data_IF_642902780341
#
_entry.id   IF_642902780341
#
_cell.length_a   1.000
_cell.length_b   1.000
_cell.length_c   1.000
_cell.angle_alpha   90.00
_cell.angle_beta   90.00
_cell.angle_gamma   90.00
#
_symmetry.space_group_name_H-M   'P 1'
#
loop_
_entity.id
_entity.type
_entity.pdbx_description
1 polymer ?
#
# COMPACT_ATOMS: atom_id res chain seq x y z
N UNK A 1 -11.75 -8.65 48.64
CA UNK A 1 -12.56 -7.91 48.02
C UNK A 1 -12.16 -6.45 47.35
N UNK A 2 -11.91 -6.57 46.25
CA UNK A 2 -11.63 -5.19 45.13
C UNK A 2 -12.01 -4.89 44.25
N UNK A 3 -13.29 -4.33 43.77
CA UNK A 3 -14.38 -4.24 42.74
C UNK A 3 -13.61 -3.48 41.85
N UNK A 4 -12.97 -3.93 40.80
CA UNK A 4 -12.52 -3.28 39.59
C UNK A 4 -13.82 -3.28 38.64
N UNK A 5 -13.67 -1.96 38.89
CA UNK A 5 -14.79 -0.86 38.14
C UNK A 5 -14.69 -0.80 36.72
N UNK A 6 -15.87 -1.50 35.99
CA UNK A 6 -15.47 -1.58 34.69
C UNK A 6 -15.98 -0.34 33.87
N UNK A 7 -14.87 0.43 33.58
CA UNK A 7 -15.03 1.65 32.82
C UNK A 7 -15.49 1.18 31.41
N UNK A 8 -16.73 1.04 31.05
CA UNK A 8 -17.55 1.05 30.02
C UNK A 8 -16.39 1.97 29.40
N UNK A 9 -15.86 2.35 28.94
CA UNK A 9 -15.37 3.34 27.44
C UNK A 9 -16.26 3.22 26.53
N UNK A 10 -17.07 4.29 26.51
CA UNK A 10 -18.13 4.67 25.43
C UNK A 10 -17.25 4.76 24.20
N UNK A 11 -17.19 3.54 23.17
CA UNK A 11 -16.38 3.72 22.11
C UNK A 11 -17.04 4.83 21.75
N UNK A 12 -15.64 5.73 21.11
CA UNK A 12 -16.28 7.38 20.40
C UNK A 12 -16.04 6.51 18.95
N UNK A 13 -17.76 7.35 18.33
CA UNK A 13 -17.78 6.79 17.10
C UNK A 13 -17.20 7.47 16.31
N UNK A 14 -16.24 6.80 15.51
CA UNK A 14 -15.16 7.20 14.43
C UNK A 14 -16.30 8.43 13.45
N UNK A 15 -15.82 9.58 13.55
CA UNK A 15 -16.01 10.50 12.88
C UNK A 15 -15.52 10.97 11.46
N UNK A 16 -14.26 10.55 11.35
CA UNK A 16 -13.54 11.05 10.13
C UNK A 16 -13.40 9.65 9.66
N UNK A 17 -13.93 9.88 8.08
CA UNK A 17 -13.35 8.56 7.12
C UNK A 17 -11.90 8.10 7.07
N UNK A 18 -12.32 6.38 7.08
CA UNK A 18 -10.96 5.68 7.39
C UNK A 18 -10.26 5.78 5.88
N UNK A 19 -8.58 6.23 6.16
CA UNK A 19 -7.48 6.11 5.26
C UNK A 19 -7.85 4.46 4.57
N UNK A 20 -7.22 4.82 3.18
CA UNK A 20 -6.61 3.57 2.11
C UNK A 20 -6.26 2.66 3.09
N UNK A 21 -5.36 2.95 3.54
CA UNK A 21 -4.06 1.87 4.25
C UNK A 21 -4.96 1.69 5.61
N UNK A 22 -5.87 2.03 6.18
CA UNK A 22 -6.94 1.58 6.90
C UNK A 22 -7.69 0.20 6.37
N UNK A 23 -8.05 0.57 5.25
CA UNK A 23 -8.89 0.29 4.42
C UNK A 23 -8.74 -1.49 3.76
N UNK A 24 -7.14 -1.37 3.46
CA UNK A 24 -6.32 -2.39 3.26
C UNK A 24 -6.09 -2.92 3.88
N UNK A 25 -5.67 -2.84 4.93
CA UNK A 25 -5.30 -3.79 6.31
C UNK A 25 -6.78 -4.70 6.82
N UNK A 26 -7.82 -3.84 7.06
CA UNK A 26 -9.26 -4.55 6.89
C UNK A 26 -9.22 -5.23 5.53
N UNK A 27 -9.15 -5.13 4.65
CA UNK A 27 -9.37 -6.15 3.38
C UNK A 27 -8.58 -7.46 3.39
N UNK A 28 -7.22 -7.27 4.40
CA UNK A 28 -6.44 -7.96 4.13
C UNK A 28 -6.28 -9.25 5.35
N UNK A 29 -7.75 -8.41 6.56
CA UNK A 29 -7.92 -9.33 7.60
C UNK A 29 -9.22 -10.38 6.94
N UNK A 30 -9.58 -9.63 5.96
CA UNK A 30 -11.04 -10.44 5.38
C UNK A 30 -12.40 -9.99 5.43
N UNK A 31 -12.20 -8.37 6.01
CA UNK A 31 -13.11 -7.40 6.17
C UNK A 31 -13.46 -7.03 4.59
N UNK A 32 -13.83 -7.45 3.85
CA UNK A 32 -14.41 -6.76 2.28
C UNK A 32 -16.02 -6.91 2.10
N UNK A 33 -16.40 -5.82 1.62
CA UNK A 33 -17.85 -6.05 0.83
C UNK A 33 -17.91 -6.61 -0.08
N UNK A 34 -18.78 -7.91 0.37
CA UNK A 34 -19.04 -9.48 -0.53
C UNK A 34 -20.23 -9.52 -1.10
N UNK A 35 -20.71 -9.43 -2.05
CA UNK A 35 -22.27 -10.18 -2.16
C UNK A 35 -22.11 -11.14 -2.98
N UNK A 36 -23.21 -12.34 -2.70
CA UNK A 36 -22.54 -13.46 -3.31
C UNK A 36 -23.85 -13.73 -4.21
N UNK A 37 -25.04 -12.19 -4.27
CA UNK A 37 -26.41 -12.43 -4.60
C UNK A 37 -25.59 -11.58 -6.10
N UNK A 38 -24.71 -10.46 -5.99
CA UNK A 38 -24.56 -9.84 -7.02
C UNK A 38 -23.54 -10.71 -7.85
N UNK A 39 -22.48 -11.82 -7.71
CA UNK A 39 -22.07 -12.72 -7.97
C UNK A 39 -22.49 -13.69 -8.92
N UNK A 40 -23.63 -14.35 -8.50
CA UNK A 40 -24.78 -15.13 -8.89
C UNK A 40 -25.25 -13.85 -10.08
N UNK A 41 -26.01 -12.97 -9.81
CA UNK A 41 -26.85 -12.23 -11.01
C UNK A 41 -26.30 -11.97 -12.05
N UNK A 42 -24.89 -11.63 -11.55
CA UNK A 42 -23.75 -11.74 -13.22
C UNK A 42 -23.28 -12.85 -13.88
N UNK A 43 -23.13 -13.58 -13.18
CA UNK A 43 -22.72 -15.05 -14.25
C UNK A 43 -24.45 -15.41 -14.73
N UNK A 44 -25.62 -15.58 -14.19
CA UNK A 44 -27.19 -15.68 -14.70
C UNK A 44 -27.01 -15.08 -15.60
N UNK A 45 -26.96 -13.35 -15.50
CA UNK A 45 -27.15 -13.02 -17.01
C UNK A 45 -26.30 -12.65 -18.03
N UNK A 46 -24.61 -13.26 -17.84
CA UNK A 46 -23.61 -13.65 -18.41
C UNK A 46 -24.12 -14.56 -19.53
N UNK A 47 -24.54 -15.90 -18.72
CA UNK A 47 -25.10 -17.10 -19.27
C UNK A 47 -26.29 -16.89 -20.28
N UNK A 48 -27.19 -15.96 -19.72
CA UNK A 48 -28.48 -16.09 -20.58
C UNK A 48 -27.92 -15.20 -21.40
N UNK A 49 -27.37 -14.14 -21.19
CA UNK A 49 -27.01 -13.43 -23.13
C UNK A 49 -26.62 -14.32 -23.91
N UNK A 50 -25.41 -14.86 -23.35
CA UNK A 50 -24.65 -15.59 -24.14
C UNK A 50 -25.51 -17.11 -24.74
N UNK A 51 -26.37 -17.51 -23.85
CA UNK A 51 -27.47 -18.95 -24.43
C UNK A 51 -28.72 -17.92 -25.68
N UNK A 52 -28.71 -16.83 -25.36
CA UNK A 52 -29.65 -16.49 -26.36
C UNK A 52 -28.80 -16.19 -27.81
N UNK A 53 -27.72 -15.89 -27.77
CA UNK A 53 -27.04 -15.77 -28.93
C UNK A 53 -26.43 -17.06 -29.61
N UNK A 54 -26.11 -17.78 -28.94
CA UNK A 54 -25.67 -19.34 -29.17
C UNK A 54 -26.91 -20.10 -29.39
N UNK A 55 -28.34 -19.86 -28.87
CA UNK A 55 -29.26 -20.63 -29.13
C UNK A 55 -29.46 -21.14 -30.40
N UNK A 56 -29.98 -20.32 -31.86
CA UNK A 56 -30.57 -20.02 -32.59
C UNK A 56 -29.39 -21.00 -33.75
N UNK A 57 -27.81 -20.78 -33.51
CA UNK A 57 -26.87 -21.73 -34.24
C UNK A 57 -26.97 -22.64 -33.52
N UNK A 58 -27.30 -23.21 -32.12
CA UNK A 58 -27.12 -24.16 -32.13
C UNK A 58 -28.75 -25.61 -32.18
N UNK A 59 -29.20 -25.03 -32.73
CA UNK A 59 -30.93 -25.68 -33.00
C UNK A 59 -30.49 -26.04 -34.38
N UNK A 60 -29.87 -25.24 -35.63
CA UNK A 60 -29.59 -25.06 -36.64
C UNK A 60 -28.23 -26.61 -36.96
N UNK A 61 -27.43 -26.58 -36.02
CA UNK A 61 -26.15 -27.27 -36.10
C UNK A 61 -26.74 -28.78 -35.62
N UNK A 62 -28.13 -29.06 -34.92
CA UNK A 62 -28.12 -30.23 -34.09
C UNK A 62 -29.09 -30.85 -35.58
N UNK A 63 -30.12 -30.32 -35.41
CA UNK A 63 -30.92 -30.38 -36.91
C UNK A 63 -29.79 -31.19 -38.10
N UNK A 64 -28.84 -30.44 -38.46
CA UNK A 64 -28.07 -31.03 -39.33
C UNK A 64 -27.33 -32.41 -39.20
N UNK A 65 -26.64 -32.20 -38.17
CA UNK A 65 -26.31 -33.42 -37.49
C UNK A 65 -27.24 -34.86 -37.42
N UNK A 66 -28.65 -34.39 -36.92
CA UNK A 66 -29.49 -35.34 -36.90
C UNK A 66 -30.44 -35.95 -38.55
N UNK A 67 -30.24 -35.27 -39.18
CA UNK A 67 -30.41 -34.90 -40.64
C UNK A 67 -28.90 -36.25 -41.46
N UNK A 68 -27.78 -36.10 -41.08
CA UNK A 68 -26.70 -36.48 -41.39
C UNK A 68 -26.83 -37.67 -40.43
N UNK A 69 -27.27 -38.30 -39.81
CA UNK A 69 -26.82 -39.18 -38.53
C UNK A 69 -28.09 -39.96 -39.06
N UNK A 70 -29.29 -39.68 -39.65
CA UNK A 70 -30.22 -40.43 -40.36
C UNK A 70 -29.75 -41.08 -41.62
N UNK A 71 -29.39 -40.37 -42.29
CA UNK A 71 -28.73 -40.92 -43.83
C UNK A 71 -27.52 -41.71 -43.09
N UNK A 72 -26.76 -41.45 -42.74
CA UNK A 72 -25.07 -42.59 -42.16
C UNK A 72 -26.54 -44.24 -41.51
N UNK A 73 -26.85 -44.09 -41.18
CA UNK A 73 -27.97 -44.77 -40.82
C UNK A 73 -28.97 -45.39 -41.62
N UNK A 74 -29.35 -44.69 -42.86
CA UNK A 74 -30.00 -45.76 -43.92
C UNK A 74 -28.73 -46.21 -45.33
N UNK A 75 -27.59 -45.63 -44.92
CA UNK A 75 -26.73 -46.43 -45.70
C UNK A 75 -26.52 -47.74 -45.53
N UNK A 76 -26.66 -48.13 -43.89
CA UNK A 76 -26.08 -49.61 -43.83
C UNK A 76 -24.53 -49.50 -43.53
N UNK A 77 -23.65 -48.65 -43.55
CA UNK A 77 -22.51 -48.82 -43.31
C UNK A 77 -21.90 -48.54 -42.03
N UNK A 78 -21.92 -50.04 -41.26
CA UNK A 78 -21.97 -50.79 -40.25
C UNK A 78 -20.68 -50.91 -40.04
N UNK A 79 -19.49 -50.77 -41.19
CA UNK A 79 -17.91 -51.32 -40.72
C UNK A 79 -16.84 -50.28 -41.02
N UNK A 80 -16.23 -50.01 -39.43
CA UNK A 80 -15.16 -50.03 -39.38
C UNK A 80 -15.12 -48.50 -37.70
N UNK A 81 -14.52 -49.27 -36.74
CA UNK A 81 -14.15 -48.73 -35.37
C UNK A 81 -14.04 -47.05 -35.62
N UNK A 82 -13.11 -46.95 -37.12
CA UNK A 82 -12.55 -45.24 -36.86
C UNK A 82 -13.75 -44.03 -37.54
N UNK A 83 -14.74 -44.76 -38.46
CA UNK A 83 -16.21 -44.02 -38.27
C UNK A 83 -16.95 -43.75 -37.56
N UNK A 84 -17.12 -44.59 -36.79
CA UNK A 84 -18.17 -44.05 -35.50
C UNK A 84 -17.57 -43.07 -34.68
N UNK A 85 -16.14 -43.07 -34.23
CA UNK A 85 -15.65 -42.31 -33.32
C UNK A 85 -15.36 -40.56 -34.63
N UNK A 86 -15.46 -40.20 -35.50
CA UNK A 86 -15.67 -39.33 -36.69
C UNK A 86 -16.68 -38.86 -36.38
N UNK A 87 -17.87 -39.65 -36.46
CA UNK A 87 -19.20 -39.27 -36.13
C UNK A 87 -19.76 -38.94 -34.81
N UNK A 88 -18.88 -39.21 -33.75
CA UNK A 88 -18.76 -39.24 -32.73
C UNK A 88 -18.45 -37.83 -32.30
N UNK A 89 -17.64 -37.21 -32.86
CA UNK A 89 -16.82 -35.96 -32.52
C UNK A 89 -17.57 -35.26 -33.41
N UNK A 90 -17.94 -35.51 -34.61
CA UNK A 90 -19.26 -34.47 -35.45
C UNK A 90 -20.22 -34.16 -34.47
N UNK A 91 -20.51 -35.01 -33.69
CA UNK A 91 -21.92 -34.37 -32.78
C UNK A 91 -21.47 -33.69 -31.78
N UNK A 92 -20.84 -34.25 -30.59
CA UNK A 92 -20.01 -33.71 -29.53
C UNK A 92 -19.64 -31.96 -29.74
N UNK A 93 -18.65 -31.82 -30.29
CA UNK A 93 -18.52 -30.61 -30.85
C UNK A 93 -19.48 -30.02 -31.03
N UNK A 94 -20.81 -29.95 -32.04
CA UNK A 94 -21.94 -28.70 -31.74
C UNK A 94 -22.54 -28.50 -30.45
N UNK A 95 -22.47 -29.69 -29.49
CA UNK A 95 -23.11 -29.76 -28.48
C UNK A 95 -22.86 -29.07 -27.10
N UNK A 96 -20.96 -29.16 -26.99
CA UNK A 96 -19.90 -29.12 -25.89
C UNK A 96 -19.49 -26.99 -26.25
N UNK A 97 -19.57 -26.97 -27.72
CA UNK A 97 -19.08 -25.45 -27.91
C UNK A 97 -19.64 -24.31 -27.65
N UNK A 98 -21.05 -24.71 -27.88
CA UNK A 98 -22.09 -23.66 -26.79
C UNK A 98 -22.32 -23.61 -25.55
N UNK A 99 -22.01 -24.73 -24.96
CA UNK A 99 -22.52 -24.98 -23.53
C UNK A 99 -21.07 -24.47 -22.87
N UNK A 100 -20.27 -24.90 -23.53
CA UNK A 100 -18.77 -24.36 -23.02
C UNK A 100 -18.90 -22.86 -23.13
N UNK A 101 -19.30 -22.11 -24.09
CA UNK A 101 -19.07 -20.54 -24.08
C UNK A 101 -20.10 -19.78 -22.76
N UNK A 102 -21.60 -20.24 -22.98
CA UNK A 102 -21.75 -20.21 -21.86
C UNK A 102 -21.68 -19.83 -20.00
N UNK A 103 -20.94 -21.86 -20.12
CA UNK A 103 -20.38 -21.97 -18.91
C UNK A 103 -19.12 -20.84 -18.74
N UNK A 104 -18.42 -20.40 -19.85
CA UNK A 104 -17.31 -19.52 -19.66
C UNK A 104 -17.71 -17.71 -19.73
N UNK A 105 -18.75 -17.51 -20.20
CA UNK A 105 -19.13 -16.26 -19.85
C UNK A 105 -20.07 -16.33 -18.10
N UNK A 106 -20.56 -17.01 -17.91
CA UNK A 106 -20.91 -17.30 -16.11
C UNK A 106 -20.19 -17.25 -15.26
N UNK A 107 -19.16 -17.84 -15.79
CA UNK A 107 -18.10 -17.94 -14.89
C UNK A 107 -17.41 -16.78 -15.12
N UNK A 108 -16.87 -16.47 -16.02
CA UNK A 108 -15.94 -15.33 -16.07
C UNK A 108 -16.71 -13.91 -15.75
N UNK A 109 -17.89 -13.89 -15.51
CA UNK A 109 -18.71 -12.90 -15.08
C UNK A 109 -18.76 -12.89 -13.63
N UNK A 110 -18.68 -14.18 -13.12
CA UNK A 110 -18.72 -14.56 -11.52
C UNK A 110 -17.12 -13.43 -11.54
N UNK A 111 -16.02 -14.35 -11.39
CA UNK A 111 -15.21 -13.93 -11.29
C UNK A 111 -14.65 -12.34 -11.87
N UNK A 112 -15.22 -11.55 -12.46
CA UNK A 112 -14.89 -10.39 -12.95
C UNK A 112 -15.29 -9.70 -11.81
N UNK A 113 -16.48 -10.37 -10.99
CA UNK A 113 -17.31 -9.81 -10.10
C UNK A 113 -16.11 -9.90 -8.89
N UNK A 114 -16.35 -11.31 -8.60
CA UNK A 114 -15.69 -11.54 -7.45
C UNK A 114 -14.25 -10.35 -7.50
N UNK A 115 -13.43 -10.86 -8.30
CA UNK A 115 -12.16 -9.95 -8.04
C UNK A 115 -12.30 -8.13 -7.84
N UNK A 116 -13.31 -7.96 -8.36
CA UNK A 116 -14.02 -6.23 -7.95
C UNK A 116 -13.89 -5.85 -6.79
N UNK A 117 -15.23 -6.90 -6.25
CA UNK A 117 -15.35 -6.37 -5.40
C UNK A 117 -14.39 -7.10 -4.17
N UNK A 118 -13.20 -8.04 -4.36
CA UNK A 118 -11.91 -8.10 -3.50
C UNK A 118 -10.97 -7.35 -3.75
N UNK A 119 -11.16 -6.24 -4.04
CA UNK A 119 -9.88 -4.91 -4.63
C UNK A 119 -9.01 -5.50 -4.89
N UNK A 120 -8.66 -6.54 -6.17
CA UNK A 120 -8.01 -7.56 -6.73
C UNK A 120 -7.97 -8.77 -6.30
N UNK A 121 -6.49 -9.65 -6.85
CA UNK A 121 -6.53 -11.28 -6.69
C UNK A 121 -5.39 -11.16 -5.27
N UNK A 122 -5.76 -11.38 -4.51
CA UNK A 122 -5.39 -11.35 -3.16
C UNK A 122 -5.83 -12.90 -2.98
N UNK A 123 -4.71 -13.96 -2.97
CA UNK A 123 -4.68 -15.22 -2.44
C UNK A 123 -4.04 -15.43 -1.33
N UNK A 124 -5.05 -15.13 -0.33
CA UNK A 124 -4.97 -15.37 1.51
C UNK A 124 -4.76 -16.96 1.57
N UNK A 125 -3.11 -17.42 1.73
CA UNK A 125 -3.17 -19.07 2.02
C UNK A 125 -3.95 -19.30 3.19
N UNK A 126 -4.06 -18.57 4.28
CA UNK A 126 -4.58 -18.74 5.65
C UNK A 126 -6.27 -19.08 5.22
N UNK A 127 -6.95 -18.74 4.05
CA UNK A 127 -8.08 -18.89 4.01
C UNK A 127 -8.61 -20.19 3.13
N UNK A 128 -7.15 -20.90 3.39
CA UNK A 128 -7.42 -22.60 2.46
C UNK A 128 -7.31 -23.21 3.33
N UNK A 129 -6.56 -23.09 4.99
CA UNK A 129 -6.74 -23.61 5.98
C UNK A 129 -8.26 -25.01 6.34
N UNK A 130 -8.38 -26.32 6.12
CA UNK A 130 -9.53 -26.69 6.99
C UNK A 130 -9.91 -26.45 8.27
N UNK A 131 -10.81 -25.78 8.73
CA UNK A 131 -10.99 -25.32 9.36
C UNK A 131 -12.14 -25.66 10.02
N UNK A 132 -11.90 -27.18 11.06
CA UNK A 132 -13.29 -28.12 11.58
C UNK A 132 -14.11 -27.62 12.38
N UNK A 133 -13.75 -26.66 12.60
CA UNK A 133 -14.88 -25.94 13.35
C UNK A 133 -16.15 -25.35 12.85
N UNK A 134 -16.23 -25.07 11.91
CA UNK A 134 -16.84 -24.77 10.59
C UNK A 134 -17.76 -26.33 10.48
N UNK A 135 -17.85 -27.18 10.54
CA UNK A 135 -18.07 -28.76 10.64
C UNK A 135 -19.21 -28.83 11.53
N UNK A 136 -19.12 -28.18 12.71
CA UNK A 136 -20.14 -28.47 13.72
C UNK A 136 -21.28 -28.12 13.22
N UNK A 137 -22.56 -29.37 13.30
CA UNK A 137 -23.28 -29.17 12.87
C UNK A 137 -24.52 -28.59 13.81
N UNK A 138 -24.46 -28.20 15.05
CA UNK A 138 -25.53 -27.39 16.20
C UNK A 138 -24.93 -26.21 16.00
N UNK A 139 -23.47 -25.44 15.66
CA UNK A 139 -23.71 -24.40 15.40
C UNK A 139 -23.99 -23.63 14.16
N UNK A 140 -24.30 -24.49 12.98
CA UNK A 140 -24.63 -24.38 12.21
C UNK A 140 -26.21 -24.28 12.70
N UNK A 141 -26.63 -24.91 12.69
CA UNK A 141 -28.26 -24.73 12.93
C UNK A 141 -28.68 -23.67 13.93
N UNK A 142 -27.78 -23.25 14.78
CA UNK A 142 -28.09 -22.05 15.51
C UNK A 142 -27.86 -21.09 14.77
N UNK A 143 -27.54 -21.13 13.24
CA UNK A 143 -27.07 -19.37 12.52
C UNK A 143 -28.09 -19.71 11.85
N UNK A 144 -28.87 -20.55 11.41
CA UNK A 144 -30.01 -20.48 10.85
C UNK A 144 -30.90 -19.92 11.42
N UNK A 145 -31.43 -20.04 12.87
CA UNK A 145 -32.95 -19.31 14.00
C UNK A 145 -31.79 -17.82 14.05
N UNK A 146 -31.06 -17.76 13.58
CA UNK A 146 -30.48 -16.09 13.70
C UNK A 146 -31.20 -14.89 13.22
N UNK A 147 -31.69 -13.84 14.07
CA UNK A 147 -32.00 -12.78 13.57
C UNK A 147 -31.06 -12.65 11.97
N UNK A 148 -29.92 -12.52 12.14
CA UNK A 148 -29.45 -12.01 10.45
C UNK A 148 -30.12 -12.87 9.40
N UNK A 149 -30.39 -14.64 9.71
CA UNK A 149 -30.56 -15.31 8.25
C UNK A 149 -32.03 -14.49 8.36
N UNK A 150 -33.04 -14.14 9.13
CA UNK A 150 -34.22 -14.01 8.79
C UNK A 150 -34.52 -12.79 8.18
N UNK A 151 -33.50 -11.41 8.42
CA UNK A 151 -33.44 -10.49 7.99
C UNK A 151 -32.78 -11.53 6.15
N UNK A 152 -32.04 -11.65 6.20
CA UNK A 152 -31.73 -12.48 4.46
C UNK A 152 -32.94 -13.08 4.05
N UNK A 153 -33.37 -14.00 4.69
CA UNK A 153 -35.04 -14.61 4.01
C UNK A 153 -35.63 -13.33 3.48
N UNK A 154 -35.72 -12.36 4.93
CA UNK A 154 -37.11 -11.29 4.08
C UNK A 154 -36.42 -10.61 3.14
N UNK A 155 -35.35 -10.11 3.10
CA UNK A 155 -34.56 -9.82 1.58
C UNK A 155 -34.85 -10.38 0.57
N UNK A 156 -34.70 -11.73 0.63
CA UNK A 156 -34.97 -12.63 -0.73
C UNK A 156 -36.38 -12.91 -1.04
N UNK A 157 -37.53 -12.41 -0.23
CA UNK A 157 -38.81 -12.33 -0.16
C UNK A 157 -39.19 -11.52 -1.75
N UNK A 158 -38.19 -10.38 -1.87
CA UNK A 158 -38.65 -8.88 -2.65
C UNK A 158 -38.37 -9.74 -4.32
N UNK A 159 -37.14 -10.03 -4.34
CA UNK A 159 -37.14 -10.79 -5.47
C UNK A 159 -37.92 -11.42 -6.33
N UNK A 160 -38.26 -12.82 -5.43
CA UNK A 160 -38.95 -13.73 -5.35
C UNK A 160 -40.47 -12.95 -5.64
N UNK A 161 -41.07 -12.49 -5.14
CA UNK A 161 -42.32 -11.82 -5.37
C UNK A 161 -42.44 -11.23 -6.67
N UNK A 162 -41.75 -10.56 -7.63
CA UNK A 162 -41.17 -9.75 -8.59
C UNK A 162 -41.63 -11.45 -9.58
N UNK A 163 -40.21 -11.94 -9.21
CA UNK A 163 -40.41 -13.20 -10.21
C UNK A 163 -41.74 -14.22 -10.20
N UNK A 164 -41.81 -13.97 -9.33
CA UNK A 164 -43.92 -15.14 -9.59
C UNK A 164 -44.86 -13.92 -10.26
N UNK A 165 -44.67 -12.47 -10.06
CA UNK A 165 -45.31 -11.92 -10.82
C UNK A 165 -45.12 -12.27 -12.56
N UNK A 166 -43.86 -11.69 -12.59
CA UNK A 166 -43.43 -12.49 -14.50
C UNK A 166 -43.81 -13.76 -14.76
N UNK A 167 -43.86 -14.78 -14.04
CA UNK A 167 -43.47 -16.33 -13.98
C UNK A 167 -45.95 -16.16 -14.61
N UNK A 168 -46.25 -15.55 -13.52
CA UNK A 168 -47.74 -15.53 -13.96
C UNK A 168 -48.09 -14.87 -15.08
N UNK A 169 -47.32 -13.95 -15.84
CA UNK A 169 -47.88 -13.14 -16.94
C UNK A 169 -47.33 -14.08 -18.02
N UNK A 170 -46.38 -14.83 -17.80
CA UNK A 170 -45.13 -15.56 -18.73
C UNK A 170 -46.06 -16.78 -19.21
N UNK A 171 -46.96 -17.66 -17.77
CA UNK A 171 -48.20 -18.95 -17.26
C UNK A 171 -49.20 -17.99 -18.91
N UNK A 172 -49.94 -17.15 -18.23
CA UNK A 172 -50.84 -16.52 -19.22
C UNK A 172 -50.86 -16.29 -20.18
N UNK A 173 -49.31 -16.36 -21.06
CA UNK A 173 -49.05 -16.15 -22.59
C UNK A 173 -49.02 -17.59 -23.19
N UNK A 174 -48.48 -18.47 -22.41
CA UNK A 174 -48.66 -19.68 -22.79
C UNK A 174 -50.07 -20.64 -22.54
N UNK A 175 -50.96 -20.03 -22.03
CA UNK A 175 -52.23 -20.84 -21.60
C UNK A 175 -53.53 -19.69 -22.94
N UNK A 176 -52.91 -19.03 -23.36
CA UNK A 176 -53.79 -18.46 -25.25
C UNK A 176 -54.19 -19.60 -25.48
N UNK A 177 -55.12 -19.86 -26.29
CA UNK A 177 -56.34 -21.00 -27.12
C UNK A 177 -55.07 -20.98 -28.21
N UNK A 178 -54.37 -21.91 -28.06
CA UNK A 178 -53.48 -22.55 -29.19
C UNK A 178 -53.55 -24.07 -29.33
N UNK A 179 -54.16 -24.65 -30.58
CA UNK A 179 -54.03 -25.95 -30.64
C UNK A 179 -53.01 -26.41 -30.03
N UNK A 180 -53.18 -27.96 -29.10
CA UNK A 180 -52.05 -28.05 -28.07
C UNK A 180 -51.13 -29.18 -28.70
N UNK A 181 -51.56 -29.77 -29.93
CA UNK A 181 -50.20 -30.20 -30.98
C UNK A 181 -49.83 -29.18 -31.61
N UNK A 182 -50.08 -27.87 -31.95
CA UNK A 182 -49.40 -27.07 -32.97
C UNK A 182 -47.62 -27.13 -32.41
N UNK A 183 -47.28 -27.46 -33.49
CA UNK A 183 -45.65 -27.16 -33.95
C UNK A 183 -45.03 -25.82 -33.49
N UNK A 184 -45.56 -24.64 -33.70
CA UNK A 184 -45.90 -23.31 -33.05
C UNK A 184 -45.76 -22.89 -31.72
N UNK A 185 -46.09 -24.24 -30.93
CA UNK A 185 -46.44 -23.75 -29.78
C UNK A 185 -45.04 -23.90 -28.90
N UNK A 186 -44.25 -24.76 -29.55
CA UNK A 186 -42.62 -25.26 -28.94
C UNK A 186 -41.75 -24.33 -29.21
N UNK A 187 -41.26 -23.10 -30.49
CA UNK A 187 -41.32 -22.10 -30.53
C UNK A 187 -41.32 -20.76 -29.18
N UNK A 188 -42.70 -20.39 -29.23
CA UNK A 188 -43.25 -19.43 -28.62
C UNK A 188 -42.95 -19.82 -26.96
N UNK A 189 -43.12 -21.51 -26.83
CA UNK A 189 -42.85 -21.64 -25.14
C UNK A 189 -41.34 -21.59 -25.20
N UNK A 190 -40.69 -22.04 -25.78
CA UNK A 190 -38.46 -21.64 -25.74
C UNK A 190 -38.81 -19.40 -25.48
N UNK A 191 -39.45 -19.20 -26.72
CA UNK A 191 -39.15 -17.55 -26.55
C UNK A 191 -39.67 -17.14 -24.94
N UNK A 192 -40.81 -17.73 -24.41
CA UNK A 192 -41.29 -16.94 -23.33
C UNK A 192 -40.48 -17.73 -21.73
N UNK A 193 -40.18 -18.80 -22.17
CA UNK A 193 -39.09 -19.39 -21.11
C UNK A 193 -37.93 -18.45 -21.01
N UNK A 194 -37.15 -18.49 -22.11
CA UNK A 194 -36.23 -17.58 -22.47
C UNK A 194 -36.06 -16.00 -22.16
N UNK A 195 -37.27 -15.31 -22.26
CA UNK A 195 -37.72 -14.34 -21.60
C UNK A 195 -38.16 -14.09 -20.17
N UNK A 196 -38.34 -14.83 -19.57
CA UNK A 196 -38.66 -15.14 -18.23
C UNK A 196 -37.42 -15.38 -17.58
N UNK A 197 -36.28 -16.20 -18.05
CA UNK A 197 -35.13 -15.93 -17.63
C UNK A 197 -33.84 -14.88 -17.63
N UNK A 198 -34.21 -13.87 -18.40
CA UNK A 198 -33.64 -12.40 -18.81
C UNK A 198 -34.24 -11.80 -17.63
N UNK A 199 -35.26 -11.64 -17.85
CA UNK A 199 -36.59 -11.21 -16.87
C UNK A 199 -35.97 -11.08 -15.01
N UNK A 200 -35.23 -12.42 -14.85
CA UNK A 200 -35.19 -13.00 -13.54
C UNK A 200 -33.46 -12.65 -13.31
N UNK A 201 -33.03 -12.43 -14.87
CA UNK A 201 -31.45 -11.99 -14.27
C UNK A 201 -31.39 -10.25 -14.62
N UNK A 202 -32.24 -10.03 -14.82
CA UNK A 202 -32.30 -8.38 -14.91
C UNK A 202 -32.73 -7.97 -13.26
N UNK A 203 -34.08 -8.15 -13.28
CA UNK A 203 -34.25 -8.40 -11.32
C UNK A 203 -32.99 -8.69 -10.40
N UNK A 204 -32.81 -9.69 -10.43
CA UNK A 204 -31.93 -10.26 -9.60
C UNK A 204 -30.91 -9.54 -9.71
N UNK A 205 -30.01 -8.85 -10.67
CA UNK A 205 -29.09 -8.05 -11.02
C UNK A 205 -29.35 -6.56 -10.41
N UNK A 206 -30.51 -6.15 -10.88
CA UNK A 206 -31.12 -5.18 -9.75
C UNK A 206 -31.22 -4.63 -8.55
N UNK A 207 -31.74 -5.89 -7.74
CA UNK A 207 -31.75 -6.38 -6.53
C UNK A 207 -30.62 -6.65 -5.76
N UNK A 208 -29.71 -7.02 -6.46
CA UNK A 208 -28.13 -7.51 -6.04
C UNK A 208 -27.08 -6.09 -5.81
N UNK A 209 -27.29 -5.67 -6.88
CA UNK A 209 -26.97 -4.28 -7.05
C UNK A 209 -26.97 -2.86 -5.80
N UNK A 210 -28.96 -3.22 -5.35
CA UNK A 210 -28.97 -2.67 -4.43
C UNK A 210 -28.28 -2.96 -2.97
N UNK A 211 -28.95 -4.01 -2.83
CA UNK A 211 -28.00 -5.00 -1.25
C UNK A 211 -26.70 -4.25 -1.69
N UNK A 212 -25.89 -4.64 -2.71
CA UNK A 212 -24.42 -4.66 -2.29
C UNK A 212 -24.45 -3.21 -2.18
N UNK A 213 -24.62 -2.22 -2.49
CA UNK A 213 -24.87 -0.50 -2.35
C UNK A 213 -25.10 -0.39 -0.61
N UNK A 214 -26.26 -0.93 0.00
CA UNK A 214 -26.66 -1.20 1.08
C UNK A 214 -25.29 -1.50 2.04
N UNK A 215 -24.51 -2.68 1.52
CA UNK A 215 -23.59 -3.60 2.30
C UNK A 215 -22.26 -2.57 2.60
N UNK A 216 -21.74 -1.93 1.10
CA UNK A 216 -21.01 -0.58 0.73
C UNK A 216 -21.01 0.14 1.69
N UNK A 217 -22.37 0.98 1.72
CA UNK A 217 -22.51 2.00 3.43
C UNK A 217 -22.48 1.73 4.16
N UNK A 218 -22.87 0.61 4.68
CA UNK A 218 -22.67 0.02 5.73
C UNK A 218 -21.35 -0.24 6.34
N UNK A 219 -20.45 -0.99 5.78
CA UNK A 219 -18.65 -1.10 5.67
C UNK A 219 -18.29 0.13 5.93
N UNK A 220 -18.46 0.89 4.87
CA UNK A 220 -18.16 2.27 5.34
C UNK A 220 -18.01 2.99 6.42
N UNK A 221 -19.41 3.17 7.31
CA UNK A 221 -19.85 3.60 8.21
C UNK A 221 -18.92 2.59 9.52
N UNK A 222 -18.21 1.35 9.34
CA UNK A 222 -17.86 0.56 10.00
C UNK A 222 -15.92 1.23 10.01
N UNK A 223 -15.99 1.23 9.08
CA UNK A 223 -14.68 1.54 8.51
C UNK A 223 -14.26 3.27 9.10
N UNK A 224 -15.01 4.04 9.44
CA UNK A 224 -14.84 5.20 10.03
C UNK A 224 -13.93 5.67 11.44
N UNK A 225 -13.29 6.30 11.62
CA UNK A 225 -12.17 6.29 12.17
C UNK A 225 -12.13 7.16 13.41
N UNK A 226 -11.31 6.98 14.77
CA UNK A 226 -11.49 8.45 15.57
C UNK A 226 -10.63 9.34 15.55
N UNK A 227 -10.25 10.54 16.02
CA UNK A 227 -9.17 11.24 15.41
C UNK A 227 -7.95 10.96 16.06
N UNK A 228 -8.44 10.27 16.91
CA UNK A 228 -7.21 9.56 17.66
C UNK A 228 -6.64 8.35 16.78
N UNK A 229 -7.00 7.47 16.56
CA UNK A 229 -7.09 6.94 15.56
C UNK A 229 -6.04 6.91 13.83
N UNK A 230 -6.47 7.87 13.60
CA UNK A 230 -6.23 8.48 12.33
C UNK A 230 -4.70 9.20 12.99
N UNK A 231 -4.55 10.04 13.96
CA UNK A 231 -3.48 10.60 14.30
C UNK A 231 -2.54 9.47 14.66
N UNK A 232 -2.64 8.47 15.17
CA UNK A 232 -1.48 7.50 15.18
C UNK A 232 -1.73 6.52 14.13
N UNK A 233 -2.42 6.11 13.62
CA UNK A 233 -2.02 5.85 11.73
C UNK A 233 -0.80 6.67 10.85
N UNK A 234 -0.97 7.95 11.49
CA UNK A 234 0.01 8.90 10.34
C UNK A 234 1.02 8.98 10.56
N UNK A 235 1.03 8.74 11.98
CA UNK A 235 2.70 8.89 13.23
C UNK A 235 3.48 6.98 12.75
N UNK A 236 2.62 5.83 12.37
CA UNK A 236 2.77 5.42 12.10
C UNK A 236 3.15 4.85 10.61
N UNK A 237 2.73 5.52 9.89
CA UNK A 237 3.17 5.66 8.23
C UNK A 237 4.34 6.32 7.78
N UNK A 238 4.15 7.89 8.51
CA UNK A 238 4.82 8.87 8.06
C UNK A 238 6.17 8.82 9.51
N UNK A 239 6.03 8.35 10.25
CA UNK A 239 6.89 8.18 11.50
C UNK A 239 6.54 9.97 12.43
N UNK A 240 7.24 9.51 13.40
CA UNK A 240 6.71 10.19 14.85
C UNK A 240 7.38 11.59 14.45
N UNK A 241 7.21 12.92 14.05
CA UNK A 241 7.35 13.97 13.51
C UNK A 241 8.77 14.47 14.87
N UNK A 242 8.34 14.10 16.05
CA UNK A 242 9.27 14.29 17.32
C UNK A 242 10.61 13.25 17.26
N UNK A 243 10.71 12.03 16.60
CA UNK A 243 11.72 11.23 16.64
C UNK A 243 12.64 12.39 15.79
N UNK A 244 11.94 12.58 14.25
CA UNK A 244 12.62 13.49 13.24
C UNK A 244 13.45 14.51 14.01
N UNK A 245 12.88 15.01 14.65
CA UNK A 245 13.29 16.59 15.30
C UNK A 245 14.77 16.16 15.98
N UNK A 246 14.28 15.24 16.69
CA UNK A 246 15.16 14.88 18.15
C UNK A 246 16.29 14.12 17.28
N UNK A 247 16.46 13.42 15.96
CA UNK A 247 17.66 13.13 14.85
C UNK A 247 18.21 14.00 14.49
N UNK A 248 17.43 14.98 13.67
CA UNK A 248 18.28 16.30 13.41
C UNK A 248 18.66 17.17 14.26
N UNK A 249 18.77 17.29 15.19
CA UNK A 249 19.17 18.06 16.66
C UNK A 249 20.16 17.06 17.14
N UNK A 250 20.35 15.67 17.14
CA UNK A 250 21.70 14.60 17.51
C UNK A 250 22.55 15.10 16.63
N UNK A 251 22.32 15.34 15.26
CA UNK A 251 22.76 15.22 13.97
C UNK A 251 23.57 16.62 14.27
N UNK A 252 22.86 17.64 14.35
CA UNK A 252 23.22 18.97 14.53
C UNK A 252 24.58 19.20 15.94
N UNK A 253 23.92 18.62 16.81
CA UNK A 253 25.25 18.40 17.97
C UNK A 253 26.27 17.71 17.74
N UNK A 254 26.50 16.72 16.85
CA UNK A 254 27.81 15.67 16.59
C UNK A 254 28.30 16.15 15.21
N UNK A 255 28.46 17.00 14.70
CA UNK A 255 28.55 17.71 13.58
C UNK A 255 29.65 18.79 14.19
N UNK A 256 28.81 19.72 15.76
CA UNK A 256 29.61 20.81 16.42
C UNK A 256 30.80 20.14 16.77
N UNK A 257 30.56 18.88 17.41
CA UNK A 257 31.24 18.13 18.35
C UNK A 257 32.45 17.93 17.78
N UNK A 258 32.68 17.29 16.06
CA UNK A 258 33.70 17.39 15.11
C UNK A 258 34.64 18.48 15.12
N UNK A 259 33.59 19.37 14.96
CA UNK A 259 34.77 21.05 14.72
C UNK A 259 35.47 20.93 16.16
N UNK A 260 34.98 20.39 17.31
CA UNK A 260 35.51 21.35 18.81
C UNK A 260 36.88 20.35 19.16
N UNK A 261 37.12 19.34 18.35
CA UNK A 261 38.35 18.23 18.62
C UNK A 261 39.52 18.97 17.96
N UNK A 262 39.84 19.37 16.90
CA UNK A 262 40.69 20.27 16.02
C UNK A 262 41.51 21.53 16.67
N UNK A 263 40.33 22.49 17.37
CA UNK A 263 41.22 23.47 17.80
C UNK A 263 41.96 23.71 18.96
N UNK A 264 42.01 22.41 19.42
CA UNK A 264 42.69 22.41 21.15
C UNK A 264 44.28 21.96 20.47
N UNK A 265 44.62 21.64 19.36
CA UNK A 265 46.04 21.16 18.59
C UNK A 265 46.62 22.37 18.04
N UNK A 266 45.45 23.39 17.89
CA UNK A 266 45.96 24.80 16.72
C UNK A 266 47.48 25.20 18.42
N UNK A 267 48.70 25.66 17.68
CA UNK A 267 49.14 26.59 17.82
C UNK A 267 49.20 28.27 17.94
N UNK A 268 47.89 28.56 16.88
CA UNK A 268 47.53 29.72 17.53
C UNK A 268 46.34 30.07 16.27
N UNK A 269 45.69 30.98 16.77
CA UNK A 269 43.95 31.23 16.16
C UNK A 269 44.86 32.90 15.67
N UNK A 270 44.97 33.00 14.54
CA UNK A 270 44.54 34.32 13.47
C UNK A 270 43.28 34.70 13.48
N UNK A 271 43.34 36.19 13.59
CA UNK A 271 42.01 36.87 13.98
C UNK A 271 41.89 37.95 13.34
N UNK A 272 40.36 38.16 12.69
CA UNK A 272 39.99 39.66 12.57
C UNK A 272 38.95 39.49 13.20
N UNK A 273 38.60 40.72 14.04
CA UNK A 273 38.04 40.86 15.75
C UNK A 273 36.39 39.82 15.39
N UNK A 274 35.76 40.96 14.30
CA UNK A 274 34.20 40.56 13.75
C UNK A 274 34.01 39.42 13.10
N UNK A 275 35.04 39.13 11.60
CA UNK A 275 34.97 38.64 10.44
C UNK A 275 35.63 37.12 10.29
N UNK A 276 36.68 37.22 10.61
CA UNK A 276 37.52 35.94 10.31
C UNK A 276 38.45 35.31 11.54
N UNK A 277 38.27 34.15 11.65
CA UNK A 277 39.40 33.48 12.69
C UNK A 277 39.65 32.20 11.79
N UNK A 278 41.23 31.81 11.92
CA UNK A 278 42.50 30.73 11.67
C UNK A 278 43.23 30.36 12.32
N UNK A 279 42.68 28.36 12.25
CA UNK A 279 43.82 28.09 13.57
C UNK A 279 44.51 27.42 12.76
N UNK A 280 45.34 27.55 13.16
CA UNK A 280 46.65 27.13 12.45
C UNK A 280 47.96 26.11 13.90
N UNK A 281 47.87 25.04 13.13
CA UNK A 281 49.06 23.67 13.82
C UNK A 281 50.17 24.13 13.20
N UNK A 282 51.30 24.17 14.00
CA UNK A 282 52.88 23.85 13.60
C UNK A 282 53.68 23.20 15.08
N UNK A 283 54.12 22.66 14.69
CA UNK A 283 55.18 22.05 14.78
C UNK A 283 57.24 21.89 14.53
N UNK A 284 57.50 22.45 15.28
CA UNK A 284 59.21 22.42 14.80
C UNK A 284 60.04 21.29 14.84
N UNK A 285 59.25 20.32 15.60
CA UNK A 285 60.14 19.01 15.00
C UNK A 285 59.43 17.95 14.04
N UNK A 286 58.14 18.30 13.97
CA UNK A 286 57.26 17.35 12.67
C UNK A 286 56.95 17.84 12.01
N UNK A 287 56.84 19.28 11.73
CA UNK A 287 55.84 19.85 10.61
C UNK A 287 56.73 21.05 10.07
N UNK A 288 56.97 20.93 8.24
CA UNK A 288 58.13 21.87 7.57
C UNK A 288 56.92 22.96 6.93
N UNK A 289 55.89 23.17 7.20
CA UNK A 289 55.18 24.10 7.09
C UNK A 289 53.63 24.27 8.45
N UNK A 290 53.72 25.19 8.63
CA UNK A 290 52.23 25.52 9.33
C UNK A 290 51.24 24.97 8.70
N UNK A 291 49.92 24.31 8.84
CA UNK A 291 48.59 23.71 8.35
C UNK A 291 47.55 24.27 8.87
N UNK A 292 46.36 24.76 8.17
CA UNK A 292 45.13 25.29 8.89
C UNK A 292 44.48 24.14 9.36
N UNK A 293 44.56 23.94 10.51
CA UNK A 293 43.24 23.00 11.19
C UNK A 293 41.98 23.58 11.00
N UNK A 294 41.46 24.84 11.11
CA UNK A 294 40.03 25.24 11.12
C UNK A 294 40.03 26.51 10.69
N UNK A 295 39.33 27.01 9.86
CA UNK A 295 39.24 28.45 8.92
C UNK A 295 37.42 29.26 9.41
N UNK A 296 36.60 29.73 9.97
CA UNK A 296 36.02 30.55 10.23
C UNK A 296 35.76 31.69 9.66
N UNK A 297 34.08 32.36 9.39
CA UNK A 297 33.65 33.90 9.11
C UNK A 297 32.50 33.81 9.95
N UNK A 298 32.60 35.45 10.81
CA UNK A 298 31.38 35.57 11.13
C UNK A 298 30.92 34.74 12.50
N UNK A 299 29.86 33.79 12.64
CA UNK A 299 29.45 33.01 13.65
C UNK A 299 30.38 31.87 13.68
N UNK A 300 30.89 31.44 12.74
CA UNK A 300 31.94 30.27 12.90
C UNK A 300 32.98 30.91 13.45
N UNK A 301 33.80 32.19 13.30
CA UNK A 301 34.61 32.88 13.36
C UNK A 301 34.87 33.30 15.29
N UNK A 302 33.98 33.25 15.51
CA UNK A 302 33.42 33.59 16.99
C UNK A 302 33.11 32.27 17.51
N UNK A 303 32.67 31.09 17.30
CA UNK A 303 32.71 29.68 17.77
C UNK A 303 34.31 29.11 17.57
N UNK A 304 35.39 29.58 16.65
CA UNK A 304 36.52 29.17 17.01
C UNK A 304 37.47 29.93 17.93
N UNK A 305 36.96 31.33 17.54
CA UNK A 305 37.79 31.56 18.70
C UNK A 305 37.23 31.73 20.31
N UNK A 306 36.23 31.02 20.78
CA UNK A 306 35.43 31.00 21.91
C UNK A 306 36.34 29.36 22.46
N UNK A 307 36.59 28.73 21.56
CA UNK A 307 36.82 27.38 21.46
C UNK A 307 38.18 27.60 21.70
N UNK A 308 39.58 28.08 21.05
CA UNK A 308 40.37 28.27 21.29
C UNK A 308 40.49 29.52 22.43
N UNK A 309 39.83 30.05 23.29
CA UNK A 309 39.75 30.65 24.75
C UNK A 309 39.80 29.67 25.72
N UNK A 310 38.94 28.23 25.47
CA UNK A 310 38.59 27.40 26.55
C UNK A 310 39.41 26.34 26.62
N UNK A 311 40.28 26.25 24.92
CA UNK A 311 41.65 25.36 24.65
C UNK A 311 42.60 25.84 25.28
N UNK A 312 42.75 27.37 26.06
CA UNK A 312 44.12 27.75 26.18
C UNK A 312 45.19 28.27 24.90
N UNK A 313 44.37 28.00 23.77
CA UNK A 313 45.30 28.58 22.53
C UNK A 313 45.49 30.03 22.66
N UNK A 314 46.35 30.66 22.32
CA UNK A 314 46.85 32.03 22.18
C UNK A 314 46.68 32.18 20.72
N UNK A 315 45.59 33.26 20.68
CA UNK A 315 44.48 34.37 20.15
C UNK A 315 45.64 35.70 19.26
N UNK A 316 46.20 36.01 18.12
CA UNK A 316 46.65 37.13 17.78
C UNK A 316 45.57 37.53 16.62
N UNK A 317 45.72 38.95 16.87
CA UNK A 317 45.08 39.75 16.16
C UNK A 317 45.88 40.55 15.36
N UNK A 318 45.54 40.14 13.64
CA UNK A 318 46.02 40.15 12.47
C UNK A 318 45.17 40.24 11.44
N UNK A 319 44.18 41.75 11.43
CA UNK A 319 43.18 41.44 9.87
C UNK A 319 43.61 40.96 9.01
N UNK A 320 44.56 41.25 8.53
CA UNK A 320 45.51 40.95 6.87
C UNK A 320 45.52 39.91 6.47
N UNK A 321 46.24 39.58 7.54
CA UNK A 321 46.97 37.97 7.51
C UNK A 321 45.26 36.92 7.59
N UNK A 322 44.43 36.62 8.85
CA UNK A 322 43.55 36.29 8.97
C UNK A 322 42.62 36.36 7.10
N UNK A 323 42.64 37.35 6.90
CA UNK A 323 41.65 37.24 4.88
C UNK A 323 42.03 36.42 4.10
N UNK A 324 44.05 36.84 4.51
CA UNK A 324 44.79 35.91 2.99
C UNK A 324 44.55 34.72 3.27
N UNK A 325 45.07 34.25 4.68
CA UNK A 325 44.59 32.53 5.13
C UNK A 325 42.91 32.35 4.93
N UNK A 326 42.12 32.77 5.12
CA UNK A 326 40.91 32.60 4.64
C UNK A 326 40.56 32.24 3.51
N UNK A 327 40.92 33.15 2.79
CA UNK A 327 40.72 33.16 0.98
C UNK A 327 41.58 32.41 0.32
N UNK A 328 42.97 31.58 0.83
CA UNK A 328 43.85 31.01 0.22
C UNK A 328 43.56 29.81 0.60
N UNK A 329 43.75 29.33 2.02
CA UNK A 329 43.93 28.22 2.37
C UNK A 329 43.15 27.38 2.70
N UNK A 330 42.55 26.09 2.53
CA UNK A 330 41.82 25.18 3.26
C UNK A 330 41.96 24.12 3.95
N UNK A 331 40.99 24.06 4.86
CA UNK A 331 41.27 23.79 6.06
C UNK A 331 42.65 22.15 5.97
N UNK A 332 43.34 21.70 6.60
CA UNK A 332 44.03 20.32 6.03
C UNK A 332 45.05 20.89 5.18
N UNK A 333 45.71 22.11 4.57
CA UNK A 333 46.02 22.36 3.58
C UNK A 333 47.55 23.28 4.34
N UNK A 334 48.33 23.53 4.03
CA UNK A 334 49.81 24.13 4.39
C UNK A 334 49.64 25.60 3.27
N UNK A 335 50.08 26.29 4.58
CA UNK A 335 49.94 27.61 4.08
C UNK A 335 51.12 27.83 2.99
N UNK A 336 50.84 29.04 2.00
CA UNK A 336 51.48 29.30 0.61
C UNK A 336 52.72 30.21 1.15
N UNK A 337 53.70 30.01 0.52
CA UNK A 337 54.93 30.29 0.40
C UNK A 337 55.00 32.10 1.02
N UNK A 338 53.82 32.54 0.25
CA UNK A 338 53.82 34.27 0.65
C UNK A 338 53.63 34.12 1.80
N UNK A 339 52.90 33.70 2.53
CA UNK A 339 52.43 33.93 3.90
C UNK A 339 53.40 33.42 5.18
N UNK A 340 54.58 32.67 4.55
CA UNK A 340 55.20 32.10 5.57
C UNK A 340 56.14 33.37 6.70
N UNK A 341 56.37 34.33 5.64
CA UNK A 341 57.30 35.25 6.94
C UNK A 341 56.38 35.84 7.89
N UNK A 342 55.05 36.04 7.49
CA UNK A 342 54.28 36.84 8.63
C UNK A 342 53.69 36.03 9.44
N UNK A 343 53.41 34.46 9.44
CA UNK A 343 52.78 33.55 9.96
C UNK A 343 54.33 33.18 11.04
N UNK A 344 55.66 33.25 10.21
CA UNK A 344 56.67 32.55 10.91
C UNK A 344 57.09 33.78 12.36
N UNK A 345 56.91 35.24 11.91
CA UNK A 345 56.67 36.22 12.66
C UNK A 345 55.72 35.76 14.16
N UNK A 346 54.92 35.52 13.97
CA UNK A 346 53.85 35.42 15.16
C UNK A 346 54.22 34.13 15.75
N UNK A 347 54.93 33.06 15.09
CA UNK A 347 55.02 31.63 15.67
C UNK A 347 56.37 32.20 16.80
N UNK A 348 57.41 33.02 16.02
CA UNK A 348 58.24 33.22 16.99
C UNK A 348 58.14 34.26 18.19
N UNK A 349 57.28 35.27 17.80
CA UNK A 349 56.76 35.81 18.97
C UNK A 349 56.07 34.97 20.09
N UNK A 350 55.37 34.26 19.63
CA UNK A 350 54.57 33.35 20.71
C UNK A 350 55.85 32.15 21.62
N UNK A 351 56.43 31.83 20.78
CA UNK A 351 57.80 30.62 21.49
C UNK A 351 58.31 31.62 22.42
N UNK A 352 58.94 32.56 21.59
CA UNK A 352 59.64 33.92 22.45
C UNK A 352 59.11 33.96 24.00
N UNK A 353 58.02 34.07 24.12
CA UNK A 353 56.78 34.62 25.43
C UNK A 353 57.15 32.93 26.20
N UNK A 354 56.46 31.97 25.73
CA UNK A 354 56.44 30.74 25.95
C UNK A 354 57.39 30.26 27.09
N UNK A 355 58.91 30.78 26.63
CA UNK A 355 60.06 30.54 26.64
C UNK A 355 60.65 31.74 28.00
N UNK A 356 60.16 32.71 28.13
CA UNK A 356 60.38 33.81 28.92
C UNK A 356 59.40 33.26 30.42
N UNK A 357 58.14 33.04 30.25
CA UNK A 357 57.35 32.64 30.68
C UNK A 357 57.74 31.80 31.89
N UNK A 358 58.23 30.49 31.22
CA UNK A 358 58.75 29.13 31.73
C UNK A 358 60.30 29.78 32.60
N UNK A 359 61.00 30.43 31.86
CA UNK A 359 62.43 31.18 32.60
C UNK A 359 61.63 31.86 33.72
N UNK A 360 60.42 32.65 34.33
CA UNK A 360 60.29 33.18 35.09
C UNK A 360 59.18 32.63 36.24
N UNK A 361 58.73 31.26 36.01
CA UNK A 361 58.48 30.12 36.61
C UNK A 361 59.51 29.46 37.12
N UNK A 362 60.59 29.25 36.72
CA UNK A 362 61.52 28.45 37.25
C UNK A 362 62.61 29.23 38.07
N UNK A 363 62.34 30.33 37.59
CA UNK A 363 63.66 31.62 38.19
C UNK A 363 62.57 31.71 40.13
N UNK A 364 61.15 31.75 39.72
CA UNK A 364 60.01 31.90 40.91
C UNK A 364 60.11 30.48 42.10
N UNK A 365 60.38 29.32 41.32
CA UNK A 365 60.57 28.45 41.93
C UNK A 365 61.71 28.15 42.61
N UNK A 366 62.68 28.17 42.21
CA UNK A 366 63.82 28.55 42.53
C UNK A 366 64.48 28.98 43.91
N UNK A 367 63.29 30.43 43.94
CA UNK A 367 63.25 31.58 44.88
C UNK A 367 62.20 31.01 46.06
N UNK A 368 61.38 30.31 45.91
CA UNK A 368 60.49 29.89 46.95
C UNK A 368 61.17 28.60 47.45
N UNK A 369 62.27 27.90 47.12
CA UNK A 369 62.70 26.71 47.94
C UNK A 369 63.95 27.02 48.41
#
# INVERSE_FOLDING_TARGET
>A
MRREGCWCALAEKGTESGTEQHKKKARGQGDSVRSRELLSAVAMLGGALVLGHVATGFVHSWRTVFEQSLEAAKAGDGESDMRWMGAFRRMLAPALMPLGLVMFASFGGALLVGVAQGGGLEIHPNAIGMKFSKLNPITNLSNLVSLRSLTRVMKSLVPAAVMVVFGWGALKTLMLPMPVMSLLRLPHAFSAAYGLALDAAYVTLAWSGLDYAVEWMAWNKRMKMTKQELKDEMKESQGNPQVKARVRQAQHAMRRRKAKVDISRASVVVTNPTHYAVALEFSFETMQAPTVLAKGRDLHAAAIREEARWAGVPMIENPPLARSLYQLVEPGQSIPFELYAAVAGILAYLYRQKVEEKLRADRQRAASG
#
